data_IF_222191415565
#
_entry.id   IF_222191415565
#
_cell.length_a   1.000
_cell.length_b   1.000
_cell.length_c   1.000
_cell.angle_alpha   90.00
_cell.angle_beta   90.00
_cell.angle_gamma   90.00
#
_symmetry.space_group_name_H-M   'P 1'
#
loop_
_entity.id
_entity.type
_entity.pdbx_description
1 polymer ?
#
# COMPACT_ATOMS: atom_id res chain seq x y z
N UNK A 1 4.35 54.32 2.84
CA UNK A 1 4.77 52.62 3.32
C UNK A 1 6.01 52.98 4.36
N UNK A 2 5.62 52.48 5.81
CA UNK A 2 6.72 52.52 6.54
C UNK A 2 7.36 50.92 6.63
N UNK A 3 8.76 50.75 6.15
CA UNK A 3 9.50 49.51 6.11
C UNK A 3 9.45 49.11 7.46
N UNK A 4 9.17 47.69 8.15
CA UNK A 4 9.57 47.05 9.23
C UNK A 4 10.37 47.06 9.29
N UNK A 5 10.84 47.55 10.00
CA UNK A 5 12.54 47.15 10.52
C UNK A 5 13.12 45.47 10.85
N UNK A 6 14.41 45.23 10.85
CA UNK A 6 14.36 43.67 10.79
C UNK A 6 14.68 43.19 12.26
N UNK A 7 13.47 42.43 13.00
CA UNK A 7 13.45 41.79 14.32
C UNK A 7 14.94 40.95 14.45
N UNK A 8 15.72 41.46 15.46
CA UNK A 8 16.68 40.66 15.98
C UNK A 8 16.51 39.17 16.01
N UNK A 9 17.03 38.16 15.46
CA UNK A 9 16.43 36.79 15.66
C UNK A 9 16.92 36.53 16.88
N UNK A 10 15.93 35.90 17.88
CA UNK A 10 16.26 34.83 19.12
C UNK A 10 17.58 33.88 18.99
N UNK A 11 18.17 34.03 19.76
CA UNK A 11 19.36 32.92 19.87
C UNK A 11 18.56 31.53 19.36
N UNK A 12 19.58 31.25 18.24
CA UNK A 12 19.10 29.62 17.75
C UNK A 12 19.76 28.84 18.95
N UNK A 13 18.67 28.28 20.29
CA UNK A 13 18.87 26.94 20.68
C UNK A 13 19.56 25.82 19.36
N UNK A 14 20.95 25.06 20.19
CA UNK A 14 21.46 24.18 19.52
C UNK A 14 20.39 22.69 18.96
N UNK A 15 19.77 23.23 17.86
CA UNK A 15 18.65 21.86 17.74
C UNK A 15 19.36 20.48 18.13
N UNK A 16 18.10 19.64 18.73
CA UNK A 16 18.31 18.74 19.05
C UNK A 16 18.63 17.90 17.46
N UNK A 17 20.13 16.76 17.71
CA UNK A 17 20.38 16.36 17.01
C UNK A 17 19.57 14.85 16.11
N UNK A 18 18.83 14.85 16.61
CA UNK A 18 17.50 13.65 16.51
C UNK A 18 16.40 14.32 17.06
N UNK A 19 15.15 13.85 15.38
CA UNK A 19 13.80 13.89 15.69
C UNK A 19 12.93 13.48 17.07
N UNK A 20 12.55 14.53 17.84
CA UNK A 20 11.36 14.32 19.41
C UNK A 20 10.51 13.06 18.65
N UNK A 21 10.30 12.13 19.64
CA UNK A 21 9.53 11.44 19.54
C UNK A 21 7.99 11.97 19.64
N UNK A 22 7.00 11.20 19.36
CA UNK A 22 5.49 11.66 19.74
C UNK A 22 5.50 11.71 21.19
N UNK A 23 5.85 10.68 21.97
CA UNK A 23 6.12 10.40 23.79
C UNK A 23 6.93 12.04 24.18
N UNK A 24 7.97 12.08 23.57
CA UNK A 24 8.88 13.20 24.11
C UNK A 24 7.92 14.42 24.43
N UNK A 25 7.31 14.87 22.59
CA UNK A 25 6.43 15.82 22.42
C UNK A 25 4.97 15.83 23.55
N UNK A 26 4.64 14.94 23.54
CA UNK A 26 3.39 15.07 24.56
C UNK A 26 3.55 14.95 25.88
N UNK A 27 4.98 14.42 26.67
CA UNK A 27 4.66 14.55 27.56
C UNK A 27 5.49 16.38 28.34
N UNK A 28 5.82 16.68 26.99
CA UNK A 28 6.63 18.40 27.28
C UNK A 28 5.42 19.09 26.83
N UNK A 29 4.39 18.90 26.07
CA UNK A 29 2.85 19.91 26.24
C UNK A 29 2.54 19.78 27.48
N UNK A 30 2.13 18.52 27.71
CA UNK A 30 1.32 18.20 29.50
C UNK A 30 1.87 18.87 30.81
N UNK A 31 3.42 19.01 30.40
CA UNK A 31 4.32 19.18 31.53
C UNK A 31 4.13 21.08 31.43
N UNK A 32 4.04 21.60 30.08
CA UNK A 32 4.21 22.91 29.68
C UNK A 32 2.49 23.53 30.82
N UNK A 33 1.29 22.74 30.30
CA UNK A 33 -0.14 22.63 30.93
C UNK A 33 -0.10 22.18 32.24
N UNK A 34 0.68 21.60 33.29
CA UNK A 34 0.92 20.89 34.28
C UNK A 34 2.15 20.49 34.79
N UNK A 35 2.98 21.46 35.11
CA UNK A 35 4.93 21.12 35.45
C UNK A 35 4.79 19.94 36.34
N UNK A 36 3.55 19.56 37.52
CA UNK A 36 4.13 18.85 38.57
C UNK A 36 3.33 17.29 37.98
N UNK A 37 2.51 17.10 36.49
CA UNK A 37 2.52 16.00 35.88
C UNK A 37 3.27 15.24 35.68
N UNK A 38 3.52 13.83 35.64
CA UNK A 38 4.92 12.97 34.53
C UNK A 38 6.15 13.73 35.56
N UNK A 39 6.51 13.95 36.28
CA UNK A 39 7.93 14.45 36.35
C UNK A 39 8.88 13.84 36.29
N UNK A 40 8.71 12.50 37.14
CA UNK A 40 9.82 11.41 36.88
C UNK A 40 9.72 10.08 35.85
N UNK A 41 8.36 10.62 35.14
CA UNK A 41 8.25 9.63 33.68
C UNK A 41 9.84 10.09 32.64
N UNK A 42 10.02 9.19 31.80
CA UNK A 42 11.26 8.70 30.90
C UNK A 42 10.73 8.86 29.97
N UNK A 43 10.55 9.64 28.69
CA UNK A 43 10.23 9.16 27.20
C UNK A 43 10.73 8.16 26.72
N UNK A 44 10.46 7.16 25.93
CA UNK A 44 11.50 6.48 24.95
C UNK A 44 11.83 7.33 23.97
N UNK A 45 12.95 7.64 23.68
CA UNK A 45 13.78 8.58 22.70
C UNK A 45 13.70 7.65 21.22
N UNK A 46 14.01 8.67 20.45
CA UNK A 46 14.29 7.90 18.82
C UNK A 46 15.40 6.87 18.52
N UNK A 47 14.86 5.67 18.20
CA UNK A 47 15.91 4.48 18.17
C UNK A 47 16.68 5.16 16.73
N UNK A 48 18.12 4.86 16.71
CA UNK A 48 19.00 4.98 15.80
C UNK A 48 18.65 3.80 14.62
N UNK A 49 17.31 3.25 14.86
CA UNK A 49 17.33 1.97 13.63
C UNK A 49 15.69 2.25 13.74
N UNK A 50 14.65 2.62 12.85
CA UNK A 50 13.26 3.01 12.97
C UNK A 50 12.60 1.57 12.91
N UNK A 51 12.90 0.84 11.94
CA UNK A 51 12.19 -0.59 11.52
C UNK A 51 12.87 -1.74 12.32
N UNK A 52 13.40 -1.26 14.11
CA UNK A 52 13.51 -2.43 14.90
C UNK A 52 12.30 -2.77 15.68
N UNK A 53 11.64 -3.69 15.54
CA UNK A 53 10.90 -4.08 15.97
C UNK A 53 10.12 -4.28 17.72
N UNK A 54 11.28 -4.38 18.38
CA UNK A 54 11.56 -4.26 19.75
C UNK A 54 11.62 -2.83 20.16
N UNK A 55 12.36 -1.75 19.61
CA UNK A 55 12.04 -0.45 19.26
C UNK A 55 11.19 0.42 19.60
N UNK A 56 10.18 -0.26 18.42
CA UNK A 56 8.52 0.25 17.93
C UNK A 56 7.52 -0.57 19.58
N UNK A 57 7.99 -1.62 19.71
CA UNK A 57 6.84 -2.07 21.08
C UNK A 57 7.20 -1.31 22.30
N UNK A 58 8.72 -1.37 22.03
CA UNK A 58 9.03 -0.03 23.76
C UNK A 58 8.30 1.08 23.76
N UNK A 59 8.31 1.78 22.77
CA UNK A 59 7.29 2.89 22.21
C UNK A 59 5.94 3.20 22.43
N UNK A 60 6.02 2.13 21.70
CA UNK A 60 4.23 1.62 21.68
C UNK A 60 3.89 1.35 23.37
N UNK A 61 4.31 0.64 24.38
CA UNK A 61 4.04 0.57 25.75
C UNK A 61 4.72 1.73 26.46
N UNK A 62 5.73 2.59 25.97
CA UNK A 62 6.00 3.81 26.96
C UNK A 62 4.61 5.01 26.36
N UNK A 63 4.32 4.88 25.37
CA UNK A 63 2.91 5.70 25.41
C UNK A 63 1.98 4.98 25.88
N UNK A 64 1.82 4.22 26.21
CA UNK A 64 0.38 3.41 27.09
C UNK A 64 0.71 3.88 28.43
N UNK A 65 1.73 3.53 28.67
CA UNK A 65 2.33 4.46 30.37
C UNK A 65 1.96 5.48 30.59
N UNK A 66 2.29 6.63 29.55
CA UNK A 66 2.19 7.78 29.48
C UNK A 66 0.75 8.19 29.27
N UNK A 67 -0.34 7.91 28.53
CA UNK A 67 -1.75 7.99 28.95
C UNK A 67 -2.06 7.28 30.33
N UNK A 68 -1.89 6.31 30.52
CA UNK A 68 -2.22 5.74 31.86
C UNK A 68 -1.70 7.28 33.22
N UNK A 69 -0.73 7.56 32.95
CA UNK A 69 -0.15 8.59 33.85
C UNK A 69 -0.94 9.56 33.95
N UNK A 70 -1.09 9.92 32.79
CA UNK A 70 -2.28 11.45 32.62
C UNK A 70 -3.14 11.51 33.37
N UNK A 71 -3.97 10.34 32.86
CA UNK A 71 -5.62 9.72 33.33
C UNK A 71 -5.49 9.46 34.73
N UNK A 72 -4.54 9.13 35.47
CA UNK A 72 -4.16 8.98 36.78
C UNK A 72 -4.10 10.08 37.91
N UNK A 73 -2.97 11.00 37.14
CA UNK A 73 -3.12 12.31 37.60
C UNK A 73 -4.20 13.08 37.55
N UNK A 74 -5.25 13.20 36.52
CA UNK A 74 -6.16 13.75 36.48
C UNK A 74 -7.35 13.44 37.27
N UNK A 75 -7.16 12.07 37.23
CA UNK A 75 -8.18 11.63 38.67
C UNK A 75 -7.87 12.34 40.02
N UNK A 76 -6.44 12.39 40.00
CA UNK A 76 -5.85 13.28 41.87
C UNK A 76 -6.50 14.39 41.61
N UNK A 77 -6.27 14.85 41.02
CA UNK A 77 -6.30 16.56 40.63
C UNK A 77 -7.93 16.75 41.52
N UNK A 78 -8.64 16.33 40.91
CA UNK A 78 -10.22 16.64 40.81
C UNK A 78 -11.21 17.54 40.50
N UNK A 79 -12.51 17.12 40.09
CA UNK A 79 -13.45 18.24 40.53
C UNK A 79 -13.25 19.26 38.98
N UNK A 80 -14.38 20.17 38.38
CA UNK A 80 -14.40 20.62 36.79
C UNK A 80 -13.54 21.43 36.77
N UNK A 81 -13.36 21.66 35.65
CA UNK A 81 -12.30 22.97 34.53
C UNK A 81 -11.93 23.99 35.53
N UNK A 82 -10.50 23.51 35.89
CA UNK A 82 -9.38 24.57 36.83
C UNK A 82 -9.01 25.38 35.29
N UNK A 83 -9.29 26.94 35.75
CA UNK A 83 -8.26 27.27 34.00
C UNK A 83 -7.27 27.01 33.82
N UNK A 84 -6.45 27.36 32.70
CA UNK A 84 -4.99 26.41 32.14
C UNK A 84 -4.08 27.11 33.31
N UNK A 85 -3.24 25.96 33.53
CA UNK A 85 -2.51 26.09 34.46
C UNK A 85 -3.37 25.55 36.10
N UNK A 86 -4.41 25.40 36.20
CA UNK A 86 -5.20 25.22 37.47
C UNK A 86 -5.36 23.59 37.93
N UNK A 87 -5.58 23.32 39.10
CA UNK A 87 -5.79 22.13 39.53
C UNK A 87 -6.63 21.26 38.78
N UNK A 88 -7.73 21.00 37.75
CA UNK A 88 -8.44 20.55 37.50
C UNK A 88 -8.00 19.64 36.11
N UNK A 89 -9.16 18.83 35.77
CA UNK A 89 -9.18 18.03 34.47
C UNK A 89 -8.79 18.92 32.70
N UNK A 90 -7.67 19.01 31.76
CA UNK A 90 -7.47 18.98 31.11
C UNK A 90 -9.10 19.18 30.00
N UNK A 91 -9.25 20.15 29.02
CA UNK A 91 -10.23 20.97 28.36
C UNK A 91 -9.61 21.16 27.30
N UNK A 92 -10.31 20.95 26.52
CA UNK A 92 -10.55 20.91 24.63
C UNK A 92 -11.78 21.89 24.20
N UNK A 93 -11.33 22.44 23.32
CA UNK A 93 -12.17 23.32 22.11
C UNK A 93 -12.01 22.59 21.41
N UNK A 94 -13.42 21.86 20.41
CA UNK A 94 -13.15 21.17 19.19
C UNK A 94 -13.69 21.78 18.50
N UNK A 95 -12.98 22.32 17.28
CA UNK A 95 -13.99 22.94 15.97
C UNK A 95 -13.97 21.90 14.64
N UNK A 96 -15.02 21.78 14.74
CA UNK A 96 -15.45 20.62 13.48
C UNK A 96 -15.37 21.50 12.04
N UNK A 97 -15.14 20.42 11.16
CA UNK A 97 -15.08 20.69 9.53
C UNK A 97 -16.42 21.12 9.29
N UNK A 98 -16.59 20.90 7.79
CA UNK A 98 -17.89 22.18 7.07
C UNK A 98 -16.96 23.21 6.06
N UNK A 99 -15.98 23.13 6.05
CA UNK A 99 -16.26 24.78 4.77
C UNK A 99 -16.21 25.62 5.95
N UNK A 100 -15.91 26.70 4.54
CA UNK A 100 -16.55 28.26 5.23
C UNK A 100 -17.83 28.17 6.28
N UNK A 101 -18.63 27.83 6.11
CA UNK A 101 -19.96 27.88 6.37
C UNK A 101 -19.71 27.28 8.08
N UNK A 102 -19.00 26.50 8.43
CA UNK A 102 -18.39 25.88 9.59
C UNK A 102 -17.50 26.76 10.38
N UNK A 103 -16.44 27.45 9.77
CA UNK A 103 -15.95 28.47 9.56
C UNK A 103 -16.40 29.66 10.61
N UNK A 104 -17.55 30.28 9.86
CA UNK A 104 -18.24 31.43 10.45
C UNK A 104 -18.99 30.89 11.75
N UNK A 105 -19.53 29.90 11.76
CA UNK A 105 -20.40 29.72 12.63
C UNK A 105 -19.44 29.12 13.95
N UNK A 106 -18.17 28.79 13.76
CA UNK A 106 -16.81 28.57 14.61
C UNK A 106 -16.74 29.96 15.14
N UNK A 107 -16.04 31.05 14.29
CA UNK A 107 -16.19 32.10 15.01
C UNK A 107 -17.30 32.74 15.52
N UNK A 108 -18.37 32.68 15.52
CA UNK A 108 -19.67 33.37 16.45
C UNK A 108 -19.47 32.63 18.15
N UNK A 109 -19.37 31.01 18.14
CA UNK A 109 -19.16 30.53 18.95
C UNK A 109 -17.74 30.99 19.78
N UNK A 110 -16.34 30.89 19.14
CA UNK A 110 -15.52 32.02 20.03
C UNK A 110 -15.31 32.82 20.10
N UNK A 111 -15.98 34.14 19.03
CA UNK A 111 -16.47 35.22 20.25
C UNK A 111 -17.39 35.16 21.11
N UNK A 112 -18.50 33.99 21.65
CA UNK A 112 -19.63 33.84 22.69
C UNK A 112 -18.63 34.06 23.80
N UNK A 113 -17.72 32.53 23.73
CA UNK A 113 -16.39 32.58 24.55
C UNK A 113 -15.77 33.31 24.73
N UNK A 114 -15.05 33.95 23.98
CA UNK A 114 -14.90 35.73 24.40
C UNK A 114 -15.18 36.61 25.63
N UNK A 115 -16.98 36.33 24.85
CA UNK A 115 -17.43 37.12 25.79
C UNK A 115 -18.27 36.89 27.27
N UNK A 116 -17.88 35.84 26.94
CA UNK A 116 -18.20 35.23 28.37
C UNK A 116 -17.20 34.87 29.09
N UNK A 117 -15.81 35.35 29.09
CA UNK A 117 -14.68 34.96 29.71
C UNK A 117 -13.72 33.40 29.73
N UNK A 118 -14.44 33.00 28.47
CA UNK A 118 -14.73 31.54 28.56
C UNK A 118 -13.53 30.89 27.97
N UNK A 119 -12.80 31.90 26.70
CA UNK A 119 -12.51 31.07 25.53
C UNK A 119 -10.81 31.07 26.35
N UNK A 120 -10.50 31.60 27.58
CA UNK A 120 -9.08 31.41 27.96
C UNK A 120 -9.07 30.58 28.92
N UNK A 121 -10.43 29.57 29.49
CA UNK A 121 -10.23 28.09 30.04
C UNK A 121 -9.83 27.04 29.33
N UNK A 122 -9.57 26.84 28.31
CA UNK A 122 -9.36 25.61 27.19
C UNK A 122 -8.12 25.28 27.57
N UNK A 123 -7.71 24.31 27.60
CA UNK A 123 -6.03 23.98 27.55
C UNK A 123 -5.62 23.79 25.91
N UNK A 124 -6.37 22.93 25.02
CA UNK A 124 -6.01 22.57 23.85
C UNK A 124 -7.41 22.64 23.27
N UNK A 125 -6.85 23.28 21.68
CA UNK A 125 -7.46 23.61 20.42
C UNK A 125 -7.35 22.24 19.24
N UNK A 126 -8.69 21.78 19.55
CA UNK A 126 -8.78 20.27 18.23
C UNK A 126 -9.41 21.14 17.20
N UNK A 127 -8.78 21.03 15.60
CA UNK A 127 -9.51 21.36 14.87
C UNK A 127 -9.75 20.43 13.32
N UNK A 128 -10.57 20.86 12.82
CA UNK A 128 -10.57 19.68 11.19
C UNK A 128 -11.40 20.82 10.06
N UNK A 129 -10.87 20.99 8.95
CA UNK A 129 -11.28 21.13 7.55
C UNK A 129 -11.56 22.93 7.93
N UNK A 130 -12.53 23.35 7.88
CA UNK A 130 -13.14 24.68 8.25
C UNK A 130 -12.85 25.20 9.57
N UNK A 131 -12.78 23.68 10.79
CA UNK A 131 -12.68 24.26 11.78
C UNK A 131 -10.79 25.26 11.94
N UNK A 132 -10.49 24.28 11.05
CA UNK A 132 -8.66 24.36 11.00
C UNK A 132 -8.73 25.86 10.60
N UNK A 133 -9.21 26.59 9.28
CA UNK A 133 -9.07 27.59 8.67
C UNK A 133 -9.24 28.86 10.03
N UNK A 134 -10.20 28.47 10.93
CA UNK A 134 -10.67 29.43 12.09
C UNK A 134 -9.28 29.36 13.24
N UNK A 135 -9.01 28.32 13.21
CA UNK A 135 -7.93 28.11 14.25
C UNK A 135 -6.76 28.63 14.08
N UNK A 136 -6.17 28.29 12.43
CA UNK A 136 -5.10 28.79 11.98
C UNK A 136 -5.36 30.48 12.02
N UNK A 137 -6.67 30.95 11.55
CA UNK A 137 -6.87 32.33 11.86
C UNK A 137 -6.54 33.02 13.25
N UNK A 138 -7.40 32.56 14.10
CA UNK A 138 -6.90 32.86 15.85
C UNK A 138 -5.60 32.86 16.07
N UNK A 139 -4.69 31.51 15.90
CA UNK A 139 -3.59 31.57 16.03
C UNK A 139 -2.59 32.68 15.45
N UNK A 140 -2.99 32.72 14.29
CA UNK A 140 -2.48 33.62 13.65
C UNK A 140 -1.94 35.25 14.39
N UNK A 141 -3.73 36.03 14.80
CA UNK A 141 -3.81 36.92 14.79
C UNK A 141 -3.11 36.84 16.61
N UNK A 142 -3.65 36.30 17.26
CA UNK A 142 -2.42 35.85 18.53
C UNK A 142 -1.43 36.32 18.96
N UNK A 143 -0.58 35.41 17.40
CA UNK A 143 1.02 35.66 17.19
C UNK A 143 1.23 37.18 16.85
N UNK A 144 0.26 37.80 16.37
CA UNK A 144 0.56 39.11 15.50
C UNK A 144 0.20 40.23 16.74
N UNK A 145 -0.64 40.23 17.34
CA UNK A 145 -1.19 41.17 18.15
C UNK A 145 -1.29 40.81 19.72
N UNK A 146 -0.84 39.97 19.97
CA UNK A 146 -0.87 39.18 21.55
C UNK A 146 -2.32 38.42 21.80
N UNK A 147 -2.43 37.94 23.17
CA UNK A 147 -3.70 37.41 23.23
C UNK A 147 -4.44 37.64 24.07
N UNK A 148 -4.26 38.81 24.78
CA UNK A 148 -5.06 40.32 25.76
C UNK A 148 -5.50 40.95 24.49
N UNK A 149 -4.96 41.35 23.76
CA UNK A 149 -5.90 42.27 22.54
C UNK A 149 -6.72 41.31 21.66
N UNK A 150 -6.55 40.03 21.62
CA UNK A 150 -7.62 39.60 20.67
C UNK A 150 -8.42 39.13 21.52
N UNK A 151 -8.46 39.02 22.84
CA UNK A 151 -9.28 38.42 23.69
C UNK A 151 -10.32 39.46 23.62
N UNK A 152 -9.53 40.82 23.66
CA UNK A 152 -10.24 42.37 24.16
C UNK A 152 -11.18 42.48 22.81
N UNK A 153 -10.54 42.51 21.84
CA UNK A 153 -10.96 42.66 20.23
C UNK A 153 -12.31 41.82 19.82
N UNK A 154 -11.77 39.72 20.34
CA UNK A 154 -12.92 39.20 20.02
C UNK A 154 -14.56 39.48 21.04
N UNK A 155 -14.14 39.68 22.21
CA UNK A 155 -15.39 40.34 22.87
C UNK A 155 -16.21 41.63 22.33
N UNK A 156 -17.07 41.16 21.80
CA UNK A 156 -18.14 41.92 20.30
C UNK A 156 -18.96 42.55 21.86
N UNK A 157 -19.17 43.80 21.45
CA UNK A 157 -20.11 44.90 22.61
C UNK A 157 -21.03 44.17 22.90
N UNK A 158 -21.87 44.53 23.84
CA UNK A 158 -23.32 44.06 24.29
C UNK A 158 -24.24 44.47 23.12
N UNK A 159 -24.86 43.40 22.48
CA UNK A 159 -26.18 43.85 21.20
C UNK A 159 -26.89 45.05 21.56
N UNK A 160 -26.88 45.28 22.84
CA UNK A 160 -27.71 46.75 23.33
C UNK A 160 -26.70 47.67 22.98
N UNK A 161 -25.43 47.81 23.44
CA UNK A 161 -24.70 49.35 22.79
C UNK A 161 -23.92 49.11 21.74
N UNK A 162 -24.05 47.93 20.57
CA UNK A 162 -23.43 48.09 19.54
C UNK A 162 -23.93 49.30 18.67
N UNK A 163 -22.63 49.77 18.57
CA UNK A 163 -22.61 50.93 17.33
C UNK A 163 -22.66 50.27 16.27
N UNK A 164 -23.82 50.47 15.82
CA UNK A 164 -23.63 49.79 14.34
C UNK A 164 -22.79 50.15 13.22
N UNK A 165 -22.72 51.45 13.25
CA UNK A 165 -21.57 52.47 12.73
C UNK A 165 -19.87 52.51 13.34
N UNK A 166 -20.06 51.41 14.02
CA UNK A 166 -18.49 51.35 14.95
C UNK A 166 -17.93 50.07 13.68
N UNK A 167 -16.51 50.00 13.17
CA UNK A 167 -15.76 49.39 12.40
C UNK A 167 -15.39 47.90 13.49
N UNK A 168 -15.82 46.65 12.79
CA UNK A 168 -15.31 45.46 13.56
C UNK A 168 -13.60 45.53 13.65
N UNK A 169 -13.24 44.73 14.41
CA UNK A 169 -11.85 44.71 14.00
C UNK A 169 -11.55 44.20 12.77
N UNK A 170 -10.41 44.93 12.02
CA UNK A 170 -9.91 43.92 10.87
C UNK A 170 -9.86 42.80 10.46
N UNK A 171 -9.21 42.03 11.27
CA UNK A 171 -9.35 40.36 10.88
C UNK A 171 -10.30 39.71 11.13
N UNK A 172 -11.61 40.15 11.36
CA UNK A 172 -12.94 39.67 11.88
C UNK A 172 -13.20 40.18 10.31
N UNK A 173 -13.32 41.70 10.00
CA UNK A 173 -13.66 42.24 8.71
C UNK A 173 -12.72 41.41 7.46
N UNK A 174 -11.61 41.03 7.56
CA UNK A 174 -11.31 40.24 6.39
C UNK A 174 -11.69 38.42 6.36
N UNK A 175 -11.65 38.05 7.73
CA UNK A 175 -12.71 37.41 7.28
C UNK A 175 -13.95 36.83 6.56
N UNK A 176 -14.69 37.52 6.65
CA UNK A 176 -16.06 38.34 6.14
C UNK A 176 -15.49 38.39 4.68
N UNK A 177 -14.75 39.46 4.62
CA UNK A 177 -14.72 40.00 2.97
C UNK A 177 -14.37 38.77 2.34
N UNK A 178 -13.42 37.59 2.70
CA UNK A 178 -13.19 36.47 1.54
C UNK A 178 -13.39 35.08 2.16
N UNK A 179 -14.59 35.59 2.83
CA UNK A 179 -15.49 34.25 2.93
C UNK A 179 -15.40 32.99 1.51
N UNK A 180 -15.51 33.68 0.22
CA UNK A 180 -14.82 33.03 -0.49
C UNK A 180 -13.47 32.88 -1.05
N UNK A 181 -12.68 31.95 -0.35
CA UNK A 181 -11.40 31.85 -0.43
C UNK A 181 -10.40 31.75 -1.41
N UNK A 182 -11.38 30.74 -2.67
CA UNK A 182 -10.47 30.05 -3.78
C UNK A 182 -10.69 31.51 -4.65
N UNK A 183 -11.89 32.34 -5.12
CA UNK A 183 -11.91 33.14 -5.67
C UNK A 183 -12.63 34.77 -4.97
N UNK A 184 -11.83 35.23 -4.41
CA UNK A 184 -12.61 36.65 -4.08
C UNK A 184 -13.25 36.99 -4.30
N UNK A 185 -12.67 37.50 -5.63
CA UNK A 185 -13.65 38.41 -6.74
C UNK A 185 -14.36 37.98 -7.60
N UNK A 186 -15.30 37.16 -7.93
CA UNK A 186 -15.75 36.57 -9.36
C UNK A 186 -16.27 37.92 -10.10
N UNK A 187 -15.39 37.56 -11.66
CA UNK A 187 -15.86 38.02 -12.88
C UNK A 187 -14.97 37.95 -13.87
N UNK A 188 -15.33 38.17 -15.02
CA UNK A 188 -14.61 37.42 -16.31
C UNK A 188 -13.55 38.18 -16.70
N UNK A 189 -13.08 39.53 -15.72
CA UNK A 189 -12.10 40.20 -16.49
C UNK A 189 -11.23 40.34 -14.63
N UNK A 190 -11.58 39.58 -13.63
CA UNK A 190 -10.61 40.08 -13.03
C UNK A 190 -9.51 38.35 -12.89
N UNK A 191 -8.36 39.19 -12.50
CA UNK A 191 -7.32 38.08 -12.69
C UNK A 191 -7.46 37.21 -11.53
N UNK A 192 -7.42 37.57 -10.95
CA UNK A 192 -8.16 35.81 -9.55
C UNK A 192 -9.18 34.67 -10.87
N UNK A 193 -9.53 34.83 -11.73
CA UNK A 193 -10.92 34.30 -12.55
C UNK A 193 -9.76 33.46 -13.42
N UNK A 194 -8.69 34.43 -14.47
CA UNK A 194 -7.56 34.23 -14.93
C UNK A 194 -6.65 33.44 -14.58
N UNK A 195 -6.59 33.54 -13.06
CA UNK A 195 -5.52 32.66 -12.82
C UNK A 195 -5.91 31.57 -12.39
N UNK A 196 -6.67 31.23 -11.46
CA UNK A 196 -7.93 30.31 -11.48
C UNK A 196 -7.71 29.39 -12.79
N UNK A 197 -8.49 29.65 -14.24
CA UNK A 197 -8.29 29.13 -14.95
C UNK A 197 -7.27 28.49 -15.81
N UNK A 198 -6.21 29.24 -15.45
CA UNK A 198 -4.82 28.90 -16.14
C UNK A 198 -4.47 27.57 -15.06
N UNK A 199 -4.69 27.88 -13.71
CA UNK A 199 -4.06 26.74 -12.95
C UNK A 199 -4.96 25.74 -13.49
N UNK A 200 -6.32 25.60 -13.75
CA UNK A 200 -6.69 24.07 -14.03
C UNK A 200 -6.57 23.91 -15.45
N UNK A 201 -6.77 24.66 -16.57
CA UNK A 201 -6.61 24.41 -17.90
C UNK A 201 -4.68 23.46 -17.80
N UNK A 202 -3.77 24.51 -16.99
CA UNK A 202 -2.54 23.55 -17.08
C UNK A 202 -2.52 22.34 -16.52
N UNK A 203 -2.93 22.40 -15.43
CA UNK A 203 -3.09 20.92 -14.50
C UNK A 203 -4.26 19.83 -15.56
N UNK A 204 -5.04 20.38 -16.59
CA UNK A 204 -5.84 19.57 -17.25
C UNK A 204 -4.82 18.97 -18.25
N UNK A 205 -4.40 19.61 -18.81
CA UNK A 205 -3.45 19.80 -20.13
C UNK A 205 -2.06 18.65 -19.21
N UNK A 206 -1.69 18.83 -18.24
CA UNK A 206 -0.54 18.13 -17.52
C UNK A 206 -0.89 16.66 -17.55
N UNK A 207 -2.18 16.13 -16.78
CA UNK A 207 -2.75 15.50 -16.77
C UNK A 207 -3.18 14.51 -17.44
N UNK A 208 -3.90 15.28 -18.72
CA UNK A 208 -4.08 14.10 -19.60
C UNK A 208 -2.83 14.03 -20.80
N UNK A 209 -1.90 14.67 -20.62
CA UNK A 209 -0.48 14.37 -21.04
C UNK A 209 0.13 13.20 -20.78
N UNK A 210 -0.15 12.85 -19.31
CA UNK A 210 -0.09 11.34 -19.01
C UNK A 210 -0.80 10.05 -19.10
N UNK A 211 -2.30 10.73 -19.01
CA UNK A 211 -2.95 9.75 -18.54
C UNK A 211 -3.86 9.45 -19.95
N UNK A 212 -4.05 10.05 -21.18
CA UNK A 212 -4.26 10.14 -22.59
C UNK A 212 -3.21 8.57 -22.80
N UNK A 213 -1.89 9.30 -22.98
CA UNK A 213 -0.62 7.98 -24.24
C UNK A 213 -0.91 7.00 -22.98
N UNK A 214 -1.23 7.27 -21.43
CA UNK A 214 -1.12 5.85 -21.40
C UNK A 214 -2.54 4.72 -21.49
N UNK A 215 -3.73 5.59 -21.28
CA UNK A 215 -4.77 4.65 -22.06
C UNK A 215 -4.87 4.15 -23.39
N UNK A 216 -4.17 5.17 -24.60
CA UNK A 216 -3.87 5.01 -25.80
C UNK A 216 -3.16 4.08 -26.01
N UNK A 217 -1.95 3.32 -24.79
CA UNK A 217 -1.15 2.61 -25.02
C UNK A 217 -1.36 1.28 -24.56
N UNK A 218 -2.47 1.46 -23.37
CA UNK A 218 -2.94 0.09 -23.00
C UNK A 218 -4.11 -0.30 -24.62
N UNK A 219 -4.78 0.03 -25.13
CA UNK A 219 -5.17 0.05 -26.55
C UNK A 219 -4.45 -0.27 -27.84
N UNK A 220 -3.27 0.64 -28.29
CA UNK A 220 -2.88 0.41 -28.99
C UNK A 220 -1.47 -0.79 -29.24
N UNK A 221 -1.36 -1.19 -27.81
CA UNK A 221 -0.19 -2.67 -27.66
C UNK A 221 -0.95 -3.50 -28.53
N UNK A 222 -2.60 -4.43 -28.12
CA UNK A 222 -3.42 -5.59 -28.42
C UNK A 222 -3.52 -4.84 -30.21
N UNK A 223 -3.54 -3.57 -30.46
CA UNK A 223 -3.62 -2.88 -31.91
C UNK A 223 -2.68 -3.27 -32.72
N UNK A 224 -1.22 -3.16 -32.22
CA UNK A 224 0.11 -2.85 -32.81
C UNK A 224 0.46 -4.70 -32.91
N UNK A 225 -0.28 -5.39 -31.61
CA UNK A 225 -0.13 -6.97 -31.93
C UNK A 225 -0.69 -7.47 -32.69
N UNK A 226 -2.16 -7.15 -33.10
CA UNK A 226 -3.25 -7.56 -34.26
C UNK A 226 -2.59 -7.03 -35.33
N UNK A 227 -1.96 -6.05 -35.69
CA UNK A 227 -1.54 -5.76 -36.94
C UNK A 227 -0.07 -6.41 -37.30
N UNK A 228 0.35 -7.14 -36.90
CA UNK A 228 1.91 -7.74 -36.99
C UNK A 228 0.64 -9.13 -37.09
N UNK A 229 0.03 -9.75 -35.91
CA UNK A 229 -0.83 -10.95 -36.06
C UNK A 229 -0.96 -10.84 -37.73
N UNK A 230 -1.67 -9.53 -38.27
CA UNK A 230 -1.90 -9.68 -40.02
C UNK A 230 -1.08 -9.96 -40.89
N UNK A 231 0.15 -9.34 -40.31
CA UNK A 231 1.26 -9.40 -41.26
C UNK A 231 1.55 -10.37 -41.97
N UNK A 232 2.78 -10.97 -42.69
CA UNK A 232 3.35 -12.08 -43.14
C UNK A 232 3.96 -12.72 -42.43
N UNK A 233 3.83 -11.96 -40.92
CA UNK A 233 4.97 -12.67 -39.75
C UNK A 233 6.34 -12.66 -39.86
N UNK A 234 6.91 -12.86 -38.99
CA UNK A 234 8.79 -13.43 -39.52
C UNK A 234 8.71 -14.61 -40.24
N UNK A 235 7.58 -15.71 -39.91
CA UNK A 235 8.12 -17.08 -40.78
C UNK A 235 8.03 -18.30 -39.78
N UNK A 236 8.48 -19.38 -40.21
CA UNK A 236 8.33 -19.88 -39.44
C UNK A 236 9.52 -20.46 -38.42
N UNK A 237 10.49 -20.02 -39.01
CA UNK A 237 11.75 -20.46 -38.49
C UNK A 237 12.20 -19.55 -37.15
N UNK A 238 11.50 -18.27 -37.17
CA UNK A 238 11.15 -17.36 -36.09
C UNK A 238 9.74 -17.77 -34.98
N UNK A 239 9.16 -18.23 -35.71
CA UNK A 239 7.91 -19.23 -34.84
C UNK A 239 8.70 -20.12 -34.12
N UNK A 240 9.71 -20.93 -34.41
CA UNK A 240 9.79 -22.02 -33.35
C UNK A 240 11.06 -21.63 -32.56
N UNK A 241 11.95 -20.56 -32.75
CA UNK A 241 12.69 -19.62 -32.14
C UNK A 241 11.59 -19.01 -30.47
N UNK A 242 10.58 -18.60 -30.99
CA UNK A 242 9.66 -17.98 -30.02
C UNK A 242 9.17 -18.68 -28.99
N UNK A 243 8.59 -20.37 -29.57
CA UNK A 243 8.34 -21.44 -29.07
C UNK A 243 9.43 -21.96 -28.38
N UNK A 244 10.46 -22.21 -28.29
CA UNK A 244 11.58 -22.75 -27.99
C UNK A 244 12.20 -21.34 -26.50
N UNK A 245 11.58 -20.57 -26.70
CA UNK A 245 12.01 -19.02 -26.02
C UNK A 245 10.80 -19.37 -24.69
N UNK A 246 9.75 -19.96 -24.92
CA UNK A 246 8.30 -19.67 -24.12
C UNK A 246 8.87 -21.18 -23.36
N UNK A 247 9.40 -22.22 -23.82
CA UNK A 247 9.71 -22.88 -23.13
C UNK A 247 10.94 -22.67 -22.43
N UNK A 248 11.95 -22.19 -22.76
CA UNK A 248 12.97 -21.76 -21.62
C UNK A 248 12.80 -20.66 -20.41
N UNK A 249 11.84 -19.92 -21.25
CA UNK A 249 11.31 -18.89 -20.13
C UNK A 249 10.49 -19.70 -19.13
N UNK A 250 9.48 -20.81 -19.43
CA UNK A 250 8.90 -21.05 -18.06
C UNK A 250 9.78 -21.75 -17.12
N UNK A 251 10.49 -22.88 -17.52
CA UNK A 251 11.64 -23.41 -16.70
C UNK A 251 12.37 -22.41 -15.74
N UNK A 252 13.00 -21.40 -16.75
CA UNK A 252 13.12 -20.30 -15.57
C UNK A 252 12.38 -19.81 -14.99
N UNK A 253 11.20 -19.53 -15.27
CA UNK A 253 9.78 -19.01 -14.15
C UNK A 253 9.65 -20.29 -13.46
N UNK A 254 9.55 -21.50 -13.45
CA UNK A 254 9.49 -22.82 -12.77
C UNK A 254 10.47 -23.08 -11.34
N UNK A 255 11.62 -22.93 -11.74
CA UNK A 255 13.00 -22.65 -11.27
C UNK A 255 13.27 -21.60 -9.88
N UNK A 256 12.70 -20.44 -10.81
CA UNK A 256 12.71 -19.49 -9.66
C UNK A 256 11.36 -19.70 -8.86
N UNK A 257 10.24 -19.75 -9.42
CA UNK A 257 9.22 -19.77 -8.54
C UNK A 257 9.74 -20.89 -7.34
N UNK A 258 9.89 -22.03 -7.51
CA UNK A 258 10.25 -23.46 -6.17
C UNK A 258 11.42 -22.49 -5.37
N UNK A 259 12.06 -22.21 -6.46
CA UNK A 259 13.24 -22.00 -5.75
C UNK A 259 13.13 -21.02 -4.19
N UNK A 260 12.67 -19.44 -5.13
CA UNK A 260 12.35 -18.38 -3.64
C UNK A 260 11.15 -19.60 -2.93
N UNK A 261 10.15 -19.42 -3.39
CA UNK A 261 9.49 -20.12 -2.27
C UNK A 261 10.28 -20.96 -1.69
N UNK A 262 11.27 -21.52 -1.50
CA UNK A 262 11.89 -22.52 -1.00
C UNK A 262 13.04 -21.77 0.05
N UNK A 263 13.57 -21.07 -0.41
CA UNK A 263 14.61 -20.16 -0.05
C UNK A 263 14.85 -18.55 0.66
N UNK A 264 14.02 -18.15 -0.19
CA UNK A 264 13.89 -16.86 -0.17
C UNK A 264 12.59 -16.13 0.45
N UNK A 265 12.48 -16.61 1.43
CA UNK A 265 11.07 -16.02 2.55
C UNK A 265 11.64 -15.03 3.84
N UNK A 266 12.57 -14.38 2.90
CA UNK A 266 12.05 -12.66 3.83
C UNK A 266 12.02 -11.85 3.83
N UNK A 267 11.51 -11.20 5.24
CA UNK A 267 10.57 -10.46 5.05
C UNK A 267 11.30 -8.90 4.60
N UNK A 268 12.47 -8.70 4.28
CA UNK A 268 13.03 -8.01 3.52
C UNK A 268 13.41 -7.78 2.03
N UNK A 269 12.78 -8.97 1.51
CA UNK A 269 12.64 -9.31 0.22
C UNK A 269 12.27 -7.91 -0.68
N UNK A 270 13.08 -7.24 -1.49
CA UNK A 270 12.21 -6.41 -2.17
C UNK A 270 11.15 -7.13 -3.31
N UNK A 271 10.02 -6.47 -3.11
CA UNK A 271 8.89 -6.49 -4.03
C UNK A 271 8.99 -6.71 -5.81
N UNK A 272 9.95 -5.78 -6.01
CA UNK A 272 10.39 -5.89 -7.70
C UNK A 272 11.50 -6.87 -8.04
N UNK A 273 12.14 -8.11 -7.19
CA UNK A 273 12.96 -8.86 -7.73
C UNK A 273 11.87 -10.19 -7.57
N UNK A 274 10.99 -10.32 -6.96
CA UNK A 274 9.52 -10.97 -7.18
C UNK A 274 9.05 -11.20 -8.20
N UNK A 275 8.58 -9.94 -8.55
CA UNK A 275 7.56 -9.26 -9.84
C UNK A 275 8.72 -9.83 -11.18
N UNK A 276 10.13 -9.16 -10.89
CA UNK A 276 11.08 -9.91 -12.39
C UNK A 276 11.28 -11.29 -12.35
N UNK A 277 11.49 -12.19 -11.63
CA UNK A 277 11.94 -13.42 -11.39
C UNK A 277 10.79 -14.39 -11.86
N UNK A 278 9.33 -14.10 -10.82
CA UNK A 278 8.27 -15.38 -10.12
C UNK A 278 7.33 -14.38 -11.70
N UNK A 279 6.73 -13.31 -11.39
CA UNK A 279 5.64 -13.40 -12.07
C UNK A 279 5.74 -12.96 -13.78
N UNK A 280 6.72 -12.31 -14.27
CA UNK A 280 6.87 -11.36 -15.12
C UNK A 280 7.44 -12.42 -16.24
N UNK A 281 7.97 -13.64 -15.93
CA UNK A 281 8.26 -14.48 -16.85
C UNK A 281 7.49 -15.71 -17.26
N UNK A 282 6.30 -16.03 -16.75
CA UNK A 282 5.14 -16.01 -16.90
C UNK A 282 4.28 -15.95 -18.04
N UNK A 283 4.39 -14.46 -16.76
CA UNK A 283 3.48 -13.44 -18.32
C UNK A 283 4.14 -13.83 -19.85
N UNK A 284 5.67 -13.46 -19.90
CA UNK A 284 6.42 -13.69 -21.16
C UNK A 284 6.33 -14.90 -22.07
N UNK A 285 6.35 -16.10 -21.02
CA UNK A 285 6.21 -17.56 -21.60
C UNK A 285 4.45 -17.01 -22.13
N UNK A 286 3.78 -17.33 -21.46
CA UNK A 286 2.44 -17.32 -22.05
C UNK A 286 1.70 -15.96 -23.48
N UNK A 287 2.50 -15.18 -23.51
CA UNK A 287 2.68 -14.23 -24.45
C UNK A 287 3.62 -14.54 -25.36
N UNK A 288 4.82 -15.47 -25.89
CA UNK A 288 5.56 -15.97 -26.74
C UNK A 288 5.01 -17.21 -27.14
N UNK A 289 4.27 -17.86 -26.39
CA UNK A 289 3.62 -19.02 -26.61
C UNK A 289 2.32 -18.93 -27.51
N UNK A 290 1.52 -17.67 -27.20
CA UNK A 290 0.75 -17.15 -27.44
C UNK A 290 1.38 -16.92 -29.45
N UNK A 291 2.09 -15.84 -29.08
CA UNK A 291 2.51 -15.34 -30.64
C UNK A 291 3.19 -16.88 -31.22
N UNK A 292 3.71 -17.42 -30.93
CA UNK A 292 4.38 -18.61 -31.70
C UNK A 292 3.33 -19.43 -32.18
N UNK A 293 2.12 -19.63 -31.11
CA UNK A 293 0.90 -20.57 -31.77
C UNK A 293 0.44 -19.90 -33.15
N UNK A 294 0.43 -18.66 -33.39
CA UNK A 294 -0.07 -17.91 -34.94
C UNK A 294 1.30 -18.17 -35.64
N UNK A 295 2.05 -17.82 -35.44
CA UNK A 295 3.26 -17.84 -37.10
C UNK A 295 3.66 -19.36 -37.33
N UNK A 296 3.55 -20.08 -36.37
CA UNK A 296 3.55 -22.00 -36.88
C UNK A 296 2.59 -22.06 -38.01
N UNK A 297 1.74 -21.12 -38.06
CA UNK A 297 0.82 -21.58 -39.43
C UNK A 297 -0.01 -23.06 -39.06
N UNK A 298 -0.15 -23.17 -38.65
CA UNK A 298 -0.70 -24.66 -37.53
C UNK A 298 -1.61 -25.08 -38.94
N UNK A 299 -1.33 -26.24 -40.05
CA UNK A 299 -2.44 -26.47 -41.37
C UNK A 299 -4.10 -27.04 -40.48
N UNK A 300 -3.78 -27.59 -39.49
CA UNK A 300 -5.37 -27.77 -38.73
C UNK A 300 -6.22 -26.56 -38.81
N UNK A 301 -5.43 -25.08 -38.68
CA UNK A 301 -6.50 -23.83 -38.07
C UNK A 301 -6.78 -23.43 -39.36
N UNK A 302 -6.08 -23.53 -40.60
CA UNK A 302 -6.36 -23.10 -42.13
C UNK A 302 -6.80 -23.99 -42.68
N UNK A 303 -6.73 -25.15 -42.78
CA UNK A 303 -6.92 -26.07 -43.84
C UNK A 303 -8.11 -27.23 -42.77
N UNK A 304 -9.15 -27.03 -43.31
CA UNK A 304 -10.90 -27.15 -42.78
C UNK A 304 -10.33 -29.23 -42.93
N UNK A 305 -9.70 -29.67 -43.99
CA UNK A 305 -9.69 -31.22 -44.27
C UNK A 305 -8.64 -31.97 -42.95
N UNK A 306 -7.52 -30.75 -41.89
CA UNK A 306 -6.67 -31.93 -41.33
C UNK A 306 -6.87 -31.84 -40.07
N UNK A 307 -7.11 -32.43 -39.15
CA UNK A 307 -7.57 -32.96 -37.86
C UNK A 307 -5.91 -32.56 -36.69
N UNK A 308 -6.14 -31.83 -36.04
CA UNK A 308 -5.02 -31.63 -35.19
C UNK A 308 -4.53 -33.01 -34.66
N UNK A 309 -3.15 -32.60 -34.78
CA UNK A 309 -2.03 -34.06 -34.31
C UNK A 309 -2.47 -34.13 -32.88
N UNK A 310 -3.29 -34.33 -32.05
CA UNK A 310 -3.70 -35.10 -30.92
C UNK A 310 -2.30 -35.38 -30.41
N UNK A 311 -1.78 -36.69 -30.71
CA UNK A 311 -0.57 -36.51 -29.92
C UNK A 311 0.79 -35.92 -29.80
N UNK A 312 0.68 -34.67 -30.70
CA UNK A 312 1.95 -34.03 -30.52
C UNK A 312 1.44 -32.72 -30.04
N UNK A 313 0.40 -32.93 -29.66
CA UNK A 313 -0.43 -31.44 -29.21
C UNK A 313 -0.34 -31.91 -27.74
N UNK A 314 -0.77 -33.45 -27.20
CA UNK A 314 -0.83 -33.95 -25.87
C UNK A 314 1.04 -33.91 -25.32
N UNK A 315 1.26 -34.34 -26.60
CA UNK A 315 3.07 -33.99 -25.80
C UNK A 315 3.55 -33.02 -25.34
N UNK A 316 3.03 -32.33 -26.36
CA UNK A 316 3.56 -30.59 -25.48
C UNK A 316 3.03 -30.12 -24.45
N UNK A 317 1.25 -30.61 -24.19
CA UNK A 317 0.99 -30.06 -22.87
C UNK A 317 1.33 -31.07 -22.05
N UNK A 318 1.47 -32.22 -22.06
CA UNK A 318 2.91 -32.75 -21.14
C UNK A 318 4.20 -32.23 -20.66
N UNK A 319 4.47 -31.83 -21.72
CA UNK A 319 6.07 -31.11 -21.19
C UNK A 319 5.57 -29.45 -20.81
N UNK A 320 5.01 -28.98 -21.39
CA UNK A 320 4.49 -27.29 -20.65
C UNK A 320 3.63 -27.93 -19.27
N UNK A 321 3.06 -28.20 -18.89
CA UNK A 321 2.36 -28.32 -17.45
C UNK A 321 2.82 -29.69 -16.33
N UNK A 322 3.33 -30.37 -16.85
CA UNK A 322 4.15 -31.39 -15.99
C UNK A 322 5.88 -31.06 -15.75
N UNK A 323 6.25 -31.79 -17.28
CA UNK A 323 7.53 -31.92 -17.25
C UNK A 323 8.44 -30.64 -16.73
N UNK A 324 7.85 -29.28 -17.27
CA UNK A 324 8.24 -28.11 -16.62
C UNK A 324 8.64 -27.75 -15.10
N UNK A 325 7.19 -27.86 -14.63
CA UNK A 325 6.46 -27.76 -13.15
C UNK A 325 7.60 -28.75 -12.43
N UNK A 326 7.36 -29.87 -12.81
CA UNK A 326 8.34 -31.12 -11.94
C UNK A 326 9.93 -30.71 -12.31
N UNK A 327 10.55 -30.38 -13.21
CA UNK A 327 12.17 -29.72 -13.22
C UNK A 327 12.40 -28.88 -11.92
N UNK A 328 11.65 -28.09 -12.18
CA UNK A 328 11.81 -26.75 -11.23
C UNK A 328 11.92 -27.14 -9.92
N UNK A 329 10.63 -27.71 -9.27
CA UNK A 329 10.56 -28.49 -8.02
C UNK A 329 11.67 -29.46 -7.69
N UNK A 330 12.23 -30.35 -8.78
CA UNK A 330 13.10 -31.27 -8.37
C UNK A 330 14.34 -30.76 -8.08
N UNK A 331 14.92 -29.26 -9.00
CA UNK A 331 16.07 -28.52 -8.64
C UNK A 331 15.84 -27.89 -6.99
N UNK A 332 14.94 -27.77 -6.92
CA UNK A 332 14.56 -27.15 -5.55
C UNK A 332 14.84 -28.30 -4.51
N UNK A 333 14.22 -29.19 -4.58
CA UNK A 333 14.11 -30.21 -3.43
C UNK A 333 15.67 -30.98 -3.77
N UNK A 334 16.47 -31.26 -4.71
CA UNK A 334 17.66 -31.67 -5.10
C UNK A 334 18.88 -30.62 -4.29
N UNK A 335 18.78 -29.35 -4.00
CA UNK A 335 19.17 -27.94 -3.44
C UNK A 335 19.27 -28.60 -1.96
N UNK A 336 17.82 -28.83 -1.46
CA UNK A 336 17.59 -29.20 0.30
C UNK A 336 17.87 -30.53 0.10
N UNK A 337 17.72 -31.23 -0.23
CA UNK A 337 18.53 -32.93 0.03
C UNK A 337 20.21 -32.60 0.43
N UNK A 338 21.29 -31.83 -0.65
CA UNK A 338 22.12 -31.31 -0.86
C UNK A 338 22.73 -30.76 0.21
N UNK A 339 22.18 -29.64 0.66
CA UNK A 339 22.88 -28.80 2.16
C UNK A 339 21.49 -28.27 2.59
N UNK A 340 20.88 -29.85 3.57
CA UNK A 340 20.50 -29.73 5.01
C UNK A 340 20.19 -28.48 5.89
N UNK A 341 21.80 -27.81 5.34
CA UNK A 341 21.88 -26.93 7.21
C UNK A 341 21.44 -25.39 7.02
N UNK A 342 21.15 -25.56 5.07
CA UNK A 342 20.20 -23.84 4.88
C UNK A 342 19.16 -23.72 5.07
N UNK A 343 18.06 -24.55 5.36
CA UNK A 343 17.30 -24.47 5.35
C UNK A 343 16.37 -24.23 7.03
N UNK A 344 17.63 -24.54 7.52
CA UNK A 344 17.05 -23.57 9.08
C UNK A 344 16.92 -22.60 9.48
N UNK A 345 17.32 -21.64 8.40
CA UNK A 345 16.74 -20.31 8.32
C UNK A 345 15.34 -20.30 8.24
N UNK A 346 14.80 -20.81 8.68
CA UNK A 346 13.04 -21.58 9.63
C UNK A 346 12.91 -20.07 10.58
N UNK A 347 13.19 -18.83 10.48
CA UNK A 347 12.24 -18.18 10.98
C UNK A 347 12.93 -18.16 12.49
N UNK A 348 13.92 -17.59 12.59
CA UNK A 348 14.47 -17.15 14.32
C UNK A 348 13.68 -15.74 14.10
N UNK A 349 12.46 -16.09 14.53
CA UNK A 349 11.78 -14.87 15.25
C UNK A 349 12.28 -14.67 16.42
N UNK A 350 12.94 -13.91 16.85
CA UNK A 350 13.19 -14.09 18.21
C UNK A 350 12.47 -14.35 19.08
N UNK A 351 12.81 -15.85 19.90
CA UNK A 351 12.54 -16.23 20.94
C UNK A 351 11.43 -15.26 22.18
N UNK A 352 10.43 -15.39 22.57
CA UNK A 352 9.62 -14.97 23.47
C UNK A 352 10.66 -14.67 24.43
N UNK A 353 11.39 -13.63 25.47
CA UNK A 353 12.40 -14.14 26.41
C UNK A 353 11.92 -14.35 27.59
N UNK A 354 10.19 -14.71 27.96
CA UNK A 354 9.81 -15.60 28.56
C UNK A 354 9.64 -17.01 28.56
N UNK A 355 9.74 -17.52 27.94
CA UNK A 355 10.54 -19.18 26.94
C UNK A 355 11.97 -19.32 27.12
N UNK A 356 12.69 -20.01 28.41
CA UNK A 356 13.43 -20.61 28.03
C UNK A 356 13.77 -21.52 27.15
N UNK A 357 14.94 -21.08 26.70
CA UNK A 357 15.48 -22.25 25.55
C UNK A 357 16.02 -23.67 25.78
N UNK A 358 15.29 -24.38 25.25
CA UNK A 358 15.49 -25.80 25.51
C UNK A 358 17.30 -26.09 24.64
N UNK A 359 18.12 -26.68 25.66
CA UNK A 359 19.48 -26.67 25.54
C UNK A 359 19.33 -28.34 24.74
N UNK A 360 19.40 -27.94 23.40
CA UNK A 360 19.30 -28.51 22.01
C UNK A 360 19.31 -27.70 20.83
N UNK A 361 20.30 -28.58 19.95
CA UNK A 361 20.58 -27.32 18.47
C UNK A 361 19.24 -28.10 18.06
N UNK A 362 19.07 -27.37 16.92
CA UNK A 362 18.02 -27.38 15.87
C UNK A 362 17.25 -29.05 15.45
N UNK A 363 16.27 -28.87 15.89
CA UNK A 363 15.86 -30.36 15.35
C UNK A 363 16.20 -31.07 14.21
N UNK A 364 16.81 -32.02 14.66
CA UNK A 364 17.37 -32.63 12.88
C UNK A 364 16.01 -32.83 11.79
N UNK A 365 15.98 -32.21 10.51
CA UNK A 365 14.80 -32.52 9.71
C UNK A 365 14.67 -34.07 9.92
N UNK A 366 12.90 -34.77 10.21
CA UNK A 366 12.72 -36.14 10.22
C UNK A 366 12.73 -36.57 8.71
N UNK A 367 13.80 -37.16 8.42
CA UNK A 367 14.08 -37.43 6.67
C UNK A 367 12.75 -38.32 6.00
N UNK A 368 11.81 -39.12 7.22
CA UNK A 368 10.63 -40.00 6.85
C UNK A 368 9.47 -38.46 6.82
N UNK A 369 9.30 -37.85 7.82
CA UNK A 369 8.64 -36.74 7.24
C UNK A 369 8.85 -35.70 6.27
N UNK A 370 9.82 -35.85 5.98
CA UNK A 370 10.44 -35.08 5.15
C UNK A 370 10.00 -35.55 3.25
N UNK A 371 10.26 -36.82 3.15
CA UNK A 371 10.65 -37.47 2.29
C UNK A 371 8.45 -38.22 1.81
N UNK A 372 8.02 -37.95 2.93
CA UNK A 372 6.34 -38.28 2.82
C UNK A 372 5.66 -36.85 2.33
N UNK A 373 6.28 -35.78 2.89
CA UNK A 373 5.90 -34.05 2.02
C UNK A 373 6.52 -33.71 0.87
N UNK A 374 7.51 -34.07 0.42
CA UNK A 374 8.04 -34.12 -0.62
C UNK A 374 7.53 -34.99 -2.33
N UNK A 375 7.23 -36.19 -1.70
CA UNK A 375 6.24 -37.43 -2.68
C UNK A 375 4.57 -36.52 -2.94
N UNK A 376 4.36 -36.09 -1.75
CA UNK A 376 2.78 -35.44 -1.95
C UNK A 376 3.01 -34.36 -3.11
N UNK A 377 3.64 -33.52 -2.93
CA UNK A 377 3.96 -32.09 -3.55
C UNK A 377 3.98 -32.61 -5.13
N UNK A 378 4.92 -33.85 -5.24
CA UNK A 378 5.10 -34.21 -6.70
C UNK A 378 4.04 -35.15 -7.00
N UNK A 379 2.91 -36.16 -6.13
CA UNK A 379 2.47 -36.49 -6.55
C UNK A 379 0.88 -34.97 -7.37
N UNK A 380 0.81 -34.52 -6.50
CA UNK A 380 0.18 -32.76 -6.00
C UNK A 380 -0.06 -32.29 -7.37
N UNK A 381 1.63 -32.62 -7.83
CA UNK A 381 1.99 -31.33 -8.90
C UNK A 381 1.66 -32.00 -10.74
N UNK A 382 1.90 -33.62 -10.44
CA UNK A 382 2.00 -34.24 -11.28
C UNK A 382 0.03 -34.49 -11.91
N UNK A 383 -0.60 -34.73 -10.66
CA UNK A 383 -2.18 -34.59 -10.81
C UNK A 383 -2.97 -33.78 -11.45
N UNK A 384 -2.69 -32.10 -10.84
CA UNK A 384 -2.73 -30.73 -11.29
C UNK A 384 -2.52 -30.51 -12.73
N UNK A 385 -0.93 -31.12 -13.23
CA UNK A 385 -0.53 -30.79 -13.97
C UNK A 385 -1.34 -31.57 -15.30
N UNK A 386 -1.53 -32.62 -14.98
CA UNK A 386 -2.04 -33.69 -16.02
C UNK A 386 -3.56 -33.32 -16.22
N UNK A 387 -4.31 -32.37 -15.24
CA UNK A 387 -5.93 -32.08 -15.36
C UNK A 387 -5.14 -30.51 -16.29
N UNK A 388 -4.48 -29.86 -16.52
CA UNK A 388 -4.05 -28.57 -17.02
C UNK A 388 -3.71 -29.39 -18.14
N UNK A 389 -2.97 -30.39 -18.37
CA UNK A 389 -2.44 -30.93 -19.75
C UNK A 389 -3.47 -31.43 -20.82
N UNK A 390 -4.78 -31.74 -19.91
CA UNK A 390 -5.98 -32.29 -20.75
C UNK A 390 -6.79 -31.01 -21.07
N UNK A 391 -7.08 -29.70 -20.13
CA UNK A 391 -7.45 -28.78 -20.57
C UNK A 391 -6.92 -27.61 -21.77
N UNK A 392 -5.71 -28.02 -21.67
CA UNK A 392 -4.67 -27.22 -22.72
C UNK A 392 -5.33 -27.96 -24.21
N UNK A 393 -4.95 -28.91 -24.01
CA UNK A 393 -5.63 -30.20 -25.91
C UNK A 393 -6.91 -29.66 -25.68
N UNK A 394 -8.08 -29.73 -25.13
CA UNK A 394 -9.14 -29.60 -25.27
C UNK A 394 -9.36 -28.18 -25.88
N UNK A 395 -8.88 -26.92 -24.82
CA UNK A 395 -8.86 -25.69 -25.26
C UNK A 395 -8.19 -25.51 -26.64
N UNK A 396 -7.41 -25.92 -27.11
CA UNK A 396 -6.60 -25.90 -28.70
C UNK A 396 -7.31 -26.90 -29.24
N UNK A 397 -7.69 -27.88 -29.14
CA UNK A 397 -8.99 -28.63 -29.80
C UNK A 397 -10.01 -28.07 -30.38
N UNK A 398 -10.93 -27.49 -28.90
CA UNK A 398 -12.06 -27.06 -29.52
C UNK A 398 -12.10 -25.40 -29.96
N UNK A 399 -11.12 -24.64 -28.98
CA UNK A 399 -12.01 -23.16 -29.19
C UNK A 399 -10.55 -22.29 -30.26
N UNK A 400 -9.25 -22.70 -29.87
CA UNK A 400 -7.84 -22.42 -31.06
C UNK A 400 -8.82 -21.70 -32.50
N UNK A 401 -9.21 -23.00 -32.87
CA UNK A 401 -9.44 -22.61 -34.15
C UNK A 401 -10.57 -21.55 -34.75
N UNK A 402 -11.72 -21.46 -33.43
CA UNK A 402 -12.63 -20.50 -33.10
C UNK A 402 -12.28 -19.14 -33.39
N UNK A 403 -11.35 -18.99 -32.35
CA UNK A 403 -10.39 -17.92 -31.64
C UNK A 403 -9.54 -17.56 -33.16
N UNK A 404 -8.78 -18.31 -34.18
CA UNK A 404 -8.04 -17.70 -34.98
C UNK A 404 -8.81 -17.31 -36.18
N UNK A 405 -9.95 -17.77 -36.13
CA UNK A 405 -10.96 -16.89 -37.19
C UNK A 405 -11.24 -15.42 -37.03
N UNK A 406 -11.24 -15.22 -35.57
CA UNK A 406 -11.19 -14.26 -34.64
C UNK A 406 -10.17 -13.26 -34.73
N UNK A 407 -9.36 -12.79 -35.39
CA UNK A 407 -8.02 -12.21 -34.92
C UNK A 407 -8.01 -11.65 -33.29
N UNK A 408 -8.71 -10.50 -33.50
CA UNK A 408 -9.17 -9.87 -32.34
C UNK A 408 -9.47 -10.37 -31.10
N UNK A 409 -10.54 -11.16 -31.16
CA UNK A 409 -10.42 -12.49 -30.00
C UNK A 409 -9.51 -13.08 -29.66
N UNK A 410 -8.37 -13.71 -30.27
CA UNK A 410 -7.55 -14.47 -29.82
C UNK A 410 -6.62 -13.21 -29.05
N UNK A 411 -5.88 -11.86 -29.92
CA UNK A 411 -5.08 -11.16 -29.43
C UNK A 411 -5.49 -11.01 -27.52
N UNK A 412 -6.54 -10.96 -27.44
CA UNK A 412 -7.74 -10.32 -26.41
C UNK A 412 -7.63 -11.72 -25.29
N UNK A 413 -7.77 -12.90 -25.84
CA UNK A 413 -8.18 -14.17 -25.07
C UNK A 413 -6.93 -14.88 -24.96
N UNK A 414 -6.14 -15.15 -25.88
CA UNK A 414 -5.07 -16.27 -25.94
C UNK A 414 -4.44 -16.02 -24.54
N UNK A 415 -3.98 -15.27 -24.35
CA UNK A 415 -2.72 -14.79 -23.03
C UNK A 415 -3.64 -15.12 -21.77
N UNK A 416 -4.83 -14.36 -21.68
CA UNK A 416 -5.37 -14.97 -20.65
C UNK A 416 -5.97 -16.03 -20.50
N UNK A 417 -6.15 -17.16 -21.45
CA UNK A 417 -7.07 -18.16 -21.12
C UNK A 417 -5.41 -18.94 -20.67
N UNK A 418 -4.02 -19.06 -21.27
CA UNK A 418 -3.12 -19.83 -20.85
C UNK A 418 -2.95 -19.79 -19.47
N UNK A 419 -2.66 -18.00 -19.20
CA UNK A 419 -3.12 -17.61 -17.97
C UNK A 419 -4.09 -18.18 -16.54
N UNK A 420 -5.05 -18.21 -17.20
CA UNK A 420 -6.50 -19.00 -15.89
C UNK A 420 -5.70 -20.50 -15.78
N UNK A 421 -5.62 -20.87 -16.80
CA UNK A 421 -4.79 -22.39 -16.91
C UNK A 421 -4.08 -22.59 -15.92
N UNK A 422 -2.75 -21.84 -16.17
CA UNK A 422 -1.66 -21.56 -15.15
C UNK A 422 -2.42 -21.33 -13.42
N UNK A 423 -2.85 -20.35 -13.42
CA UNK A 423 -3.65 -20.43 -12.44
C UNK A 423 -4.36 -21.08 -11.71
N UNK A 424 -5.42 -22.19 -12.48
CA UNK A 424 -6.24 -23.36 -12.16
C UNK A 424 -4.81 -24.27 -11.61
N UNK A 425 -4.35 -24.92 -12.63
CA UNK A 425 -3.28 -25.66 -11.94
C UNK A 425 -2.50 -25.46 -10.85
N UNK A 426 -1.98 -24.44 -10.40
CA UNK A 426 -1.83 -23.73 -9.21
C UNK A 426 -2.65 -23.96 -7.95
N UNK A 427 -3.80 -23.49 -8.29
CA UNK A 427 -4.50 -23.94 -7.37
C UNK A 427 -5.07 -24.98 -7.07
N UNK A 428 -5.05 -26.25 -7.59
CA UNK A 428 -5.43 -27.38 -7.85
C UNK A 428 -3.98 -28.26 -7.15
N UNK A 429 -3.00 -27.64 -7.23
CA UNK A 429 -1.71 -28.19 -6.95
C UNK A 429 -1.81 -27.44 -5.22
N UNK A 430 -1.82 -26.20 -4.75
CA UNK A 430 -2.34 -26.27 -3.33
C UNK A 430 -3.27 -26.93 -2.93
N UNK A 431 -4.33 -27.01 -3.36
CA UNK A 431 -5.88 -28.29 -2.80
C UNK A 431 -4.98 -29.45 -2.15
N UNK A 432 -4.55 -29.93 -3.49
CA UNK A 432 -3.83 -31.82 -3.48
C UNK A 432 -3.23 -31.66 -2.62
N UNK A 433 -1.97 -30.85 -2.57
CA UNK A 433 -1.19 -30.59 -1.58
C UNK A 433 -1.54 -30.89 -0.29
N UNK A 434 -2.46 -29.94 0.11
CA UNK A 434 -2.93 -29.67 1.01
C UNK A 434 -4.20 -30.80 2.28
N UNK A 435 -4.47 -31.72 1.16
CA UNK A 435 -5.45 -32.97 1.84
C UNK A 435 -5.41 -33.41 2.98
N UNK A 436 -4.04 -33.60 3.81
CA UNK A 436 -4.22 -34.41 4.62
C UNK A 436 -3.69 -33.53 6.16
N UNK A 437 -4.02 -31.96 5.55
CA UNK A 437 -3.19 -31.48 6.62
C UNK A 437 -4.40 -30.69 7.63
N UNK A 438 -5.62 -30.85 7.20
CA UNK A 438 -6.60 -30.76 8.23
C UNK A 438 -6.85 -31.61 9.13
N UNK A 439 -5.66 -32.36 9.71
CA UNK A 439 -5.75 -33.32 10.65
C UNK A 439 -4.43 -32.84 11.32
N UNK A 440 -3.42 -32.10 11.31
CA UNK A 440 -2.11 -31.78 11.78
C UNK A 440 -1.96 -30.10 12.41
N UNK A 441 -1.89 -29.82 13.53
CA UNK A 441 -1.83 -28.27 13.97
C UNK A 441 -0.46 -27.92 14.08
N UNK A 442 0.20 -27.32 12.75
CA UNK A 442 1.59 -26.86 12.51
C UNK A 442 1.41 -25.74 11.69
N UNK A 443 0.65 -25.15 12.35
CA UNK A 443 0.30 -23.51 11.54
C UNK A 443 1.28 -22.77 11.17
N UNK A 444 2.35 -22.77 11.58
CA UNK A 444 3.50 -21.29 11.32
C UNK A 444 3.73 -21.10 10.04
N UNK A 445 4.35 -22.65 9.68
CA UNK A 445 5.15 -22.88 8.41
C UNK A 445 4.45 -22.88 7.01
N UNK A 446 2.88 -23.33 7.59
CA UNK A 446 1.95 -23.76 6.29
C UNK A 446 1.23 -22.50 5.92
N UNK A 447 1.11 -21.34 6.56
CA UNK A 447 0.80 -20.08 6.52
C UNK A 447 1.69 -19.56 5.49
N UNK A 448 2.70 -19.35 5.39
CA UNK A 448 3.85 -18.44 4.88
C UNK A 448 3.81 -19.67 3.50
N UNK A 449 3.76 -20.61 3.13
CA UNK A 449 3.52 -20.93 2.01
C UNK A 449 2.18 -21.14 0.96
N UNK A 450 1.01 -20.74 1.84
CA UNK A 450 -0.27 -20.49 1.27
C UNK A 450 -0.24 -18.50 0.97
N UNK A 451 0.34 -17.95 1.63
CA UNK A 451 0.29 -16.44 1.41
C UNK A 451 1.39 -16.43 -0.04
N UNK A 452 2.63 -16.99 0.00
CA UNK A 452 3.73 -17.25 -0.50
C UNK A 452 2.69 -17.27 -2.33
N UNK A 453 1.87 -18.18 -2.25
CA UNK A 453 1.36 -18.79 -3.72
C UNK A 453 -0.24 -17.48 -3.73
N UNK A 454 -0.61 -17.61 -2.70
CA UNK A 454 -2.08 -16.49 -2.96
C UNK A 454 -1.14 -14.93 -3.64
N UNK A 455 0.42 -14.47 -2.76
CA UNK A 455 0.35 -13.76 -3.77
C UNK A 455 1.08 -13.80 -5.08
N UNK A 456 1.57 -14.62 -4.90
CA UNK A 456 2.12 -15.28 -6.80
C UNK A 456 0.59 -14.92 -7.85
N UNK A 457 -0.55 -15.96 -7.07
CA UNK A 457 -1.67 -16.01 -7.93
C UNK A 457 -2.48 -14.70 -8.14
N UNK A 458 -1.97 -14.30 -7.16
CA UNK A 458 -2.76 -12.61 -7.17
C UNK A 458 -2.39 -11.18 -7.86
N UNK A 459 -0.87 -11.55 -8.25
CA UNK A 459 -0.01 -10.88 -9.11
C UNK A 459 -0.17 -11.49 -10.58
N UNK A 460 -0.70 -13.04 -11.03
CA UNK A 460 -0.63 -13.20 -12.14
C UNK A 460 -2.10 -12.88 -12.73
N UNK A 461 -3.15 -13.05 -11.50
CA UNK A 461 -4.47 -12.53 -11.94
C UNK A 461 -4.89 -11.25 -12.20
N UNK A 462 -4.16 -10.26 -11.51
CA UNK A 462 -4.05 -8.79 -12.33
C UNK A 462 -4.00 -8.40 -14.21
N UNK A 463 -3.50 -9.77 -14.37
CA UNK A 463 -2.85 -9.38 -15.76
C UNK A 463 -3.67 -10.15 -16.53
N UNK A 464 -4.08 -11.56 -16.38
CA UNK A 464 -4.98 -12.64 -16.46
C UNK A 464 -6.52 -11.79 -17.07
#
# INVERSE_FOLDING_TARGET
MRNPEPRESAPKESAPTAPATINQVLLHEVQKLRPHWLRDFKPEAYASQPDDPVAAARRASNLRELFQGIHASAKQDGGPAAPPGGNGPLSALCLSGGGIRSATFNLGIVQCLAQHRLLGRFDYLSSVSGGGYIAGWLRTWMRRSGTAVVLDELRAPDPQQRNPLAPEPRPIDRLREYSNYLTPRLGLFSGDTWTAAAIVVRNLILNWLVIVPLLASVIALPLLFLLFVKSEGLGEPWARLLLIAALVIELYASISIYWRRRFTKKPNTPQQLFLLTCVFPVYLASAALSWAAIELRLPWLYENTVSPPILALAGFAVIWCIVIPVIGWLIAELRTLLAPHVGADRVELAPDPAAAAPEGGPPALDARAWRRGSLRELIALIVSGAIAAALFVGMVNWWLAALYARPVLFVVLAMPLLLALYLLARTLFIAFAGIDEVHRHSAMADEADREWWARLSGWILLIA
#
